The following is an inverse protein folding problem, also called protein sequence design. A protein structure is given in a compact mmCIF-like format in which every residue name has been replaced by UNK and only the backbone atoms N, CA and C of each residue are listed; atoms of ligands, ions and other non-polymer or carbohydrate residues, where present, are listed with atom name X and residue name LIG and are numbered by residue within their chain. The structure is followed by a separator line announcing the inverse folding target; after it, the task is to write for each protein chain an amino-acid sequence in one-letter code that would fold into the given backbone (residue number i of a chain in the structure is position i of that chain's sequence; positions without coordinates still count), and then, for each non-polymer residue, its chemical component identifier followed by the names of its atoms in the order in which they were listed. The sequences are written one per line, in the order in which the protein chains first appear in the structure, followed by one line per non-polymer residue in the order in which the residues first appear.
data_IF_736286251884
#
_entry.id   IF_736286251884
#
_cell.length_a   1.000
_cell.length_b   1.000
_cell.length_c   1.000
_cell.angle_alpha   90.00
_cell.angle_beta   90.00
_cell.angle_gamma   90.00
#
_symmetry.space_group_name_H-M   'P 1'
#
loop_
_entity.id
_entity.type
_entity.pdbx_description
1 polymer ?
#
# COMPACT_ATOMS: atom_id res chain seq x y z
N UNK A 1 -10.60 6.71 -26.82
CA UNK A 1 -9.44 5.28 -26.41
C UNK A 1 -9.85 5.22 -24.63
N UNK A 2 -10.08 6.59 -23.89
CA UNK A 2 -9.77 6.77 -22.81
C UNK A 2 -11.40 5.42 -22.28
N UNK A 3 -12.62 6.10 -22.72
CA UNK A 3 -14.03 5.48 -22.46
C UNK A 3 -13.95 3.66 -22.54
N UNK A 4 -12.99 3.40 -23.55
CA UNK A 4 -12.77 2.18 -23.31
C UNK A 4 -11.81 1.69 -22.48
N UNK A 5 -10.98 2.14 -21.90
CA UNK A 5 -10.23 1.66 -20.64
C UNK A 5 -11.11 1.84 -19.69
N UNK A 6 -12.37 2.80 -19.39
CA UNK A 6 -12.67 2.78 -18.02
C UNK A 6 -14.00 1.70 -18.29
N UNK A 7 -14.16 0.97 -19.17
CA UNK A 7 -15.32 -0.06 -19.50
C UNK A 7 -14.54 -1.06 -19.15
N UNK A 8 -13.69 -1.55 -19.40
CA UNK A 8 -12.61 -2.55 -19.53
C UNK A 8 -12.59 -2.43 -18.02
N UNK A 9 -11.80 -1.52 -17.26
CA UNK A 9 -11.53 -1.55 -15.76
C UNK A 9 -12.81 -1.91 -15.22
N UNK A 10 -14.31 -1.63 -15.71
CA UNK A 10 -15.74 -1.80 -14.59
C UNK A 10 -16.19 -2.85 -14.48
N UNK A 11 -16.53 -3.63 -16.21
CA UNK A 11 -17.22 -4.69 -16.94
C UNK A 11 -16.08 -6.23 -16.85
N UNK A 12 -15.07 -5.85 -16.67
CA UNK A 12 -14.07 -6.82 -16.80
C UNK A 12 -13.14 -6.97 -15.15
N UNK A 13 -12.32 -6.42 -15.49
CA UNK A 13 -11.22 -6.45 -14.16
C UNK A 13 -11.88 -6.28 -13.25
N UNK A 14 -12.19 -4.93 -13.05
CA UNK A 14 -12.85 -4.97 -11.19
C UNK A 14 -13.93 -5.65 -10.99
N UNK A 15 -14.54 -6.64 -11.76
CA UNK A 15 -16.04 -7.31 -11.31
C UNK A 15 -14.95 -8.64 -10.92
N UNK A 16 -13.59 -9.24 -12.02
CA UNK A 16 -13.14 -10.46 -11.60
C UNK A 16 -12.57 -10.45 -10.17
N UNK A 17 -11.63 -9.42 -9.43
CA UNK A 17 -11.10 -8.84 -8.50
C UNK A 17 -12.35 -8.73 -7.00
N UNK A 18 -13.02 -8.49 -7.16
CA UNK A 18 -14.28 -7.80 -6.48
C UNK A 18 -14.94 -9.22 -6.08
N UNK A 19 -15.52 -10.03 -7.35
CA UNK A 19 -15.89 -11.63 -6.87
C UNK A 19 -15.06 -12.74 -6.34
N UNK A 20 -13.49 -12.56 -6.50
CA UNK A 20 -12.65 -13.63 -5.95
C UNK A 20 -11.65 -13.18 -5.32
N UNK A 21 -11.34 -11.58 -4.49
CA UNK A 21 -10.30 -11.35 -4.11
C UNK A 21 -10.21 -11.66 -2.47
N UNK A 22 -11.68 -11.78 -1.62
CA UNK A 22 -12.19 -11.85 -0.16
C UNK A 22 -11.77 -13.14 -0.20
N UNK A 23 -10.67 -13.85 0.86
CA UNK A 23 -11.15 -15.08 1.66
C UNK A 23 -11.89 -14.80 3.04
N UNK A 24 -12.85 -15.15 2.59
CA UNK A 24 -14.39 -15.32 3.69
C UNK A 24 -13.69 -16.31 4.62
N UNK A 25 -12.82 -17.01 4.88
CA UNK A 25 -12.56 -18.11 5.52
C UNK A 25 -11.90 -17.62 6.93
N UNK A 26 -10.61 -17.07 5.90
CA UNK A 26 -9.78 -17.04 6.61
C UNK A 26 -9.19 -15.04 6.94
N UNK A 27 -10.22 -14.29 6.09
CA UNK A 27 -9.76 -13.16 6.03
C UNK A 27 -8.89 -12.46 4.98
N UNK A 28 -8.68 -10.96 4.68
CA UNK A 28 -7.41 -10.43 4.25
C UNK A 28 -8.28 -10.88 2.35
N UNK A 29 -7.06 -10.56 1.50
CA UNK A 29 -7.70 -11.28 0.17
C UNK A 29 -6.32 -12.41 -0.46
N UNK A 30 -7.12 -13.17 -1.11
CA UNK A 30 -6.56 -14.05 -2.04
C UNK A 30 -6.21 -13.31 -3.70
N UNK A 31 -4.89 -13.90 -4.14
CA UNK A 31 -4.86 -12.88 -4.94
C UNK A 31 -4.04 -13.38 -6.10
N UNK A 32 -3.60 -15.31 -6.33
CA UNK A 32 -2.61 -15.76 -7.30
C UNK A 32 -3.99 -16.84 -7.85
N UNK A 33 -4.55 -16.16 -8.88
CA UNK A 33 -5.65 -17.06 -10.16
C UNK A 33 -4.72 -17.00 -11.04
N UNK A 34 -5.54 -18.35 -12.03
CA UNK A 34 -5.16 -18.44 -13.84
C UNK A 34 -5.99 -17.71 -14.47
N UNK A 35 -6.08 -17.70 -15.82
CA UNK A 35 -6.34 -17.62 -16.45
C UNK A 35 -8.11 -17.95 -16.52
N UNK A 36 -8.74 -18.92 -15.86
CA UNK A 36 -9.45 -19.30 -15.71
C UNK A 36 -10.59 -18.82 -14.37
N UNK A 37 -9.44 -18.24 -13.55
CA UNK A 37 -10.03 -17.60 -12.10
C UNK A 37 -9.84 -18.53 -11.13
N UNK A 38 -9.17 -19.95 -11.28
CA UNK A 38 -8.94 -20.68 -10.40
C UNK A 38 -7.38 -20.27 -9.44
N UNK A 39 -7.68 -20.48 -8.10
CA UNK A 39 -6.71 -19.95 -6.87
C UNK A 39 -5.34 -21.15 -7.72
N UNK A 40 -4.39 -20.53 -7.53
CA UNK A 40 -3.37 -21.05 -7.76
C UNK A 40 -1.92 -21.15 -7.07
N UNK A 41 -2.44 -20.19 -5.77
CA UNK A 41 -1.67 -19.83 -4.40
C UNK A 41 -2.22 -19.59 -4.00
N UNK A 42 -2.42 -19.77 -2.37
CA UNK A 42 -3.04 -19.30 -1.47
C UNK A 42 -2.11 -17.90 -0.11
N UNK A 43 -1.16 -18.13 -0.34
CA UNK A 43 0.02 -17.70 0.43
C UNK A 43 -0.59 -15.75 0.24
N UNK A 44 -0.13 -15.07 1.34
CA UNK A 44 -0.83 -13.59 1.48
C UNK A 44 0.54 -12.65 1.17
N UNK A 45 0.94 -11.88 0.18
CA UNK A 45 2.11 -10.75 0.54
C UNK A 45 1.64 -9.84 0.63
N UNK A 46 2.28 -9.17 2.07
CA UNK A 46 2.15 -8.02 2.41
C UNK A 46 1.43 -7.14 1.99
N UNK A 47 2.53 -6.55 0.84
CA UNK A 47 2.36 -5.40 -0.55
C UNK A 47 0.97 -5.44 -0.88
N UNK A 48 0.86 -6.80 -1.38
CA UNK A 48 -0.35 -7.22 -2.10
C UNK A 48 -1.77 -6.80 -1.29
N UNK A 49 -1.37 -6.77 0.09
CA UNK A 49 -3.24 -6.74 0.79
C UNK A 49 -3.11 -5.43 0.89
N UNK A 50 -1.75 -4.54 1.33
CA UNK A 50 -2.19 -3.10 1.62
C UNK A 50 -2.13 -2.37 -0.08
N UNK A 51 -1.79 -3.02 -1.07
CA UNK A 51 -1.83 -2.53 -2.17
C UNK A 51 -3.56 -2.92 -2.81
N UNK A 52 -4.24 -3.84 -2.12
CA UNK A 52 -5.42 -4.14 -3.02
C UNK A 52 -6.35 -3.00 -1.91
N UNK A 53 -6.36 -3.00 -0.82
CA UNK A 53 -6.70 -1.95 0.26
C UNK A 53 -6.80 -0.64 -0.17
N UNK A 54 -5.24 -0.30 -0.83
CA UNK A 54 -5.91 1.13 -1.81
C UNK A 54 -6.76 1.42 -2.92
N UNK A 55 -6.41 0.08 -3.87
CA UNK A 55 -7.07 -0.02 -4.50
C UNK A 55 -8.64 0.14 -4.84
N UNK A 56 -9.38 -0.98 -3.97
CA UNK A 56 -10.50 -0.70 -3.68
C UNK A 56 -10.95 0.36 -2.75
N UNK A 57 -10.49 0.70 -2.15
CA UNK A 57 -10.75 2.45 -1.69
C UNK A 57 -10.88 3.34 -2.70
N UNK A 58 -9.41 3.40 -3.50
CA UNK A 58 -9.44 4.43 -4.77
C UNK A 58 -10.68 4.58 -5.93
N UNK A 59 -10.89 3.41 -6.39
CA UNK A 59 -12.22 2.75 -6.55
C UNK A 59 -13.41 3.86 -6.31
N UNK A 60 -13.59 3.39 -4.95
CA UNK A 60 -14.60 3.75 -4.71
C UNK A 60 -14.18 5.17 -4.15
N UNK A 61 -13.66 6.03 -4.01
CA UNK A 61 -13.50 7.67 -4.08
C UNK A 61 -13.65 7.82 -5.69
N UNK A 62 -13.07 7.33 -6.63
CA UNK A 62 -13.51 7.84 -8.30
C UNK A 62 -13.95 7.56 -9.02
N UNK A 63 -14.45 6.52 -8.62
CA UNK A 63 -15.39 6.02 -10.31
C UNK A 63 -16.54 5.15 -9.46
N UNK A 64 -17.14 5.56 -8.76
CA UNK A 64 -18.40 5.36 -8.04
C UNK A 64 -18.72 4.86 -6.75
N UNK A 65 -19.19 5.17 -5.80
CA UNK A 65 -19.69 4.42 -4.45
C UNK A 65 -20.33 3.47 -4.34
N UNK A 66 -19.65 2.26 -4.93
CA UNK A 66 -20.35 0.77 -4.57
C UNK A 66 -19.39 0.45 -3.58
N UNK A 67 -20.88 -0.43 -2.59
CA UNK A 67 -20.60 -0.48 -0.57
C UNK A 67 -19.30 -1.56 -1.30
N UNK A 68 -19.51 -2.25 -2.25
CA UNK A 68 -18.45 -3.70 -2.44
C UNK A 68 -17.26 -3.18 -2.53
N UNK A 69 -16.78 -2.25 -3.08
CA UNK A 69 -15.49 -2.00 -2.71
C UNK A 69 -15.17 -1.17 -1.74
N UNK A 70 -15.48 -0.49 -0.97
CA UNK A 70 -15.59 -0.08 0.41
C UNK A 70 -15.13 -1.09 1.68
N UNK A 71 -16.37 -2.19 1.10
CA UNK A 71 -16.18 -3.23 2.07
C UNK A 71 -14.92 -4.16 1.91
N UNK A 72 -14.61 -3.92 0.65
CA UNK A 72 -13.38 -5.06 0.25
C UNK A 72 -11.97 -4.08 0.36
N UNK A 73 -12.28 -3.25 0.71
CA UNK A 73 -11.17 -1.98 1.40
C UNK A 73 -10.86 -2.16 3.07
N UNK A 74 -12.10 -2.35 3.63
CA UNK A 74 -12.20 -2.52 5.05
C UNK A 74 -11.40 -3.57 5.28
N UNK A 75 -12.21 -4.86 4.51
CA UNK A 75 -11.10 -6.46 4.70
C UNK A 75 -9.82 -6.36 4.61
N UNK A 76 -9.21 -5.62 3.82
CA UNK A 76 -7.67 -5.13 3.32
C UNK A 76 -7.39 -4.13 4.33
N UNK A 77 -8.48 -3.59 5.21
CA UNK A 77 -7.26 -2.69 6.60
C UNK A 77 -7.12 -3.45 7.69
N UNK A 78 -8.33 -4.23 8.00
CA UNK A 78 -8.73 -4.87 8.73
C UNK A 78 -7.86 -6.07 9.10
N UNK A 79 -7.57 -6.50 8.05
CA UNK A 79 -6.31 -7.74 7.81
C UNK A 79 -5.11 -7.19 8.29
N UNK A 80 -4.39 -6.10 7.76
CA UNK A 80 -3.60 -5.70 7.87
C UNK A 80 -3.14 -5.16 9.46
N UNK A 81 -3.97 -4.48 9.61
CA UNK A 81 -3.76 -4.34 10.97
C UNK A 81 -3.36 -5.57 12.13
N UNK A 82 -4.68 -7.02 12.17
CA UNK A 82 -4.55 -7.84 12.80
C UNK A 82 -3.75 -9.11 12.30
N UNK A 83 -3.18 -9.80 11.12
CA UNK A 83 -2.59 -10.31 10.55
C UNK A 83 -1.00 -10.05 10.18
N UNK A 84 -1.28 -8.80 9.83
CA UNK A 84 0.58 -8.36 9.13
C UNK A 84 1.23 -7.35 10.33
N UNK A 85 0.51 -6.88 10.66
CA UNK A 85 0.96 -5.60 12.20
C UNK A 85 2.13 -6.35 12.93
N UNK A 86 3.43 -6.32 13.02
CA UNK A 86 4.45 -6.73 13.81
C UNK A 86 4.24 -6.21 15.02
N UNK A 87 3.30 -4.96 15.44
CA UNK A 87 3.31 -4.59 17.01
C UNK A 87 4.22 -2.36 17.02
N UNK A 88 5.03 -2.95 16.13
CA UNK A 88 6.57 -1.71 15.99
C UNK A 88 6.17 -0.68 15.25
N UNK A 89 4.71 -1.02 14.87
CA UNK A 89 4.42 0.36 13.49
C UNK A 89 5.08 -0.71 11.98
N UNK A 90 5.71 -1.68 12.29
CA UNK A 90 6.11 -2.33 10.40
C UNK A 90 5.28 -3.19 10.27
N UNK A 91 5.17 -4.35 9.03
CA UNK A 91 4.28 -5.43 8.54
C UNK A 91 5.47 -6.18 7.76
N UNK A 92 4.54 -7.28 8.36
CA UNK A 92 5.60 -8.98 8.14
C UNK A 92 5.30 -8.81 6.03
N UNK A 93 6.02 -9.47 5.46
CA UNK A 93 6.24 -9.72 4.63
C UNK A 93 5.14 -10.52 3.34
N UNK A 94 5.03 -11.82 4.48
CA UNK A 94 3.93 -13.03 3.99
C UNK A 94 3.55 -13.52 5.19
N UNK A 95 2.08 -13.39 4.76
CA UNK A 95 1.59 -14.80 5.75
C UNK A 95 0.79 -16.24 4.57
N UNK A 96 1.02 -16.96 5.54
CA UNK A 96 0.16 -18.37 4.87
C UNK A 96 -1.34 -17.79 5.30
N UNK A 97 -1.93 -18.55 4.57
CA UNK A 97 -3.37 -18.86 3.68
C UNK A 97 -4.25 -18.57 5.65
N UNK A 98 -4.08 -19.17 6.25
CA UNK A 98 -4.53 -19.08 7.87
C UNK A 98 -3.90 -18.24 8.85
N UNK A 99 -2.72 -17.24 8.38
CA UNK A 99 -2.71 -16.13 8.86
C UNK A 99 -1.06 -16.26 10.06
N UNK A 100 -0.48 -17.73 9.64
CA UNK A 100 0.86 -17.49 10.15
C UNK A 100 1.87 -16.98 9.17
N UNK A 101 2.95 -16.33 9.99
CA UNK A 101 4.03 -15.61 9.29
C UNK A 101 4.73 -16.84 8.48
N UNK A 102 4.68 -16.10 7.79
CA UNK A 102 6.29 -17.13 6.58
C UNK A 102 7.09 -16.40 6.29
N UNK A 103 6.98 -14.81 6.14
CA UNK A 103 8.47 -14.02 6.50
C UNK A 103 8.04 -12.98 7.17
N UNK A 104 8.75 -12.28 7.91
CA UNK A 104 8.79 -11.34 9.24
C UNK A 104 9.23 -10.00 7.97
N UNK A 105 8.70 -8.93 8.96
CA UNK A 105 9.33 -7.68 8.37
C UNK A 105 10.76 -8.16 7.50
N UNK A 106 11.14 -7.67 6.39
CA UNK A 106 12.26 -7.47 5.46
C UNK A 106 12.22 -6.76 4.66
N UNK A 107 11.37 -5.86 4.21
CA UNK A 107 11.20 -4.60 3.43
C UNK A 107 9.99 -3.55 3.65
N UNK A 108 10.85 -2.09 3.68
CA UNK A 108 9.33 -1.03 3.75
C UNK A 108 8.35 -0.91 2.74
N UNK A 109 9.22 -2.04 1.58
CA UNK A 109 7.74 -1.61 0.40
C UNK A 109 6.33 -2.08 0.77
N UNK A 110 6.01 -3.18 1.49
CA UNK A 110 5.22 -3.31 2.20
C UNK A 110 4.18 -2.51 3.30
N UNK A 111 5.28 -1.57 3.60
CA UNK A 111 4.90 -0.43 4.97
C UNK A 111 4.27 0.46 4.32
N UNK A 112 5.07 0.86 2.86
CA UNK A 112 4.78 1.57 1.71
C UNK A 112 2.94 1.78 1.73
N UNK A 113 2.97 0.27 1.02
CA UNK A 113 1.57 -0.14 0.70
C UNK A 113 0.29 -0.35 1.84
N UNK A 114 1.00 -0.67 2.99
CA UNK A 114 0.00 -0.41 4.24
C UNK A 114 -0.25 0.82 4.53
N UNK A 115 0.65 1.70 4.58
CA UNK A 115 0.44 3.30 4.86
C UNK A 115 -0.40 4.08 4.04
N UNK A 116 -0.23 3.89 2.56
CA UNK A 116 -0.59 4.44 1.52
C UNK A 116 -2.43 4.49 1.46
N UNK A 117 -2.24 2.81 1.45
CA UNK A 117 -4.14 1.98 1.73
C UNK A 117 -4.73 2.27 2.64
N UNK A 118 -3.60 2.87 3.73
CA UNK A 118 -4.93 3.48 5.25
C UNK A 118 -5.25 4.84 4.85
N UNK A 119 -4.58 6.00 3.46
CA UNK A 119 -4.70 7.35 3.93
C UNK A 119 -6.03 7.19 2.67
N UNK A 120 -5.99 6.15 1.78
CA UNK A 120 -6.87 6.28 0.73
C UNK A 120 -8.23 5.82 1.54
N UNK A 121 -8.09 4.55 2.47
CA UNK A 121 -9.34 3.99 2.91
C UNK A 121 -10.01 4.89 4.27
N UNK A 122 -9.28 5.64 4.86
CA UNK A 122 -10.01 6.91 5.75
C UNK A 122 -10.70 7.98 4.74
N UNK A 123 -9.92 8.21 3.55
CA UNK A 123 -10.91 8.94 2.77
C UNK A 123 -12.27 8.20 2.12
N UNK A 124 -11.79 7.41 1.63
CA UNK A 124 -13.51 6.63 1.53
C UNK A 124 -14.51 6.19 2.23
N UNK A 125 -13.63 5.74 3.51
CA UNK A 125 -14.70 5.73 4.71
C UNK A 125 -15.48 7.01 5.47
N UNK A 126 -14.83 8.27 5.71
CA UNK A 126 -15.27 9.31 5.74
C UNK A 126 -14.22 9.42 6.88
N UNK A 127 -13.71 8.93 7.50
CA UNK A 127 -13.16 8.69 9.08
C UNK A 127 -11.48 9.89 8.77
N UNK A 128 -11.04 10.20 7.90
CA UNK A 128 -10.29 11.52 7.89
C UNK A 128 -10.04 12.35 9.00
N UNK A 129 -11.60 12.82 9.83
CA UNK A 129 -11.92 14.02 10.53
C UNK A 129 -11.64 12.77 12.11
N UNK A 130 -11.85 11.81 12.02
CA UNK A 130 -11.12 10.62 13.42
C UNK A 130 -10.29 10.78 14.25
N UNK A 131 -10.01 11.48 14.80
CA UNK A 131 -8.53 11.59 16.03
C UNK A 131 -7.78 10.19 16.50
N UNK A 132 -8.67 9.30 16.58
CA UNK A 132 -8.01 8.04 16.80
C UNK A 132 -7.43 7.63 15.24
N UNK A 133 -8.01 7.47 14.30
CA UNK A 133 -7.40 7.03 13.41
C UNK A 133 -6.13 7.92 12.83
N UNK A 134 -6.39 9.06 12.64
CA UNK A 134 -5.63 10.37 12.35
C UNK A 134 -4.37 10.06 13.02
N UNK A 135 -4.54 9.83 14.37
CA UNK A 135 -3.18 9.59 15.24
C UNK A 135 -2.57 7.94 14.97
N UNK A 136 -2.97 6.72 14.71
CA UNK A 136 -2.37 5.80 13.73
C UNK A 136 -2.07 5.91 12.43
N UNK A 137 -2.43 6.74 11.59
CA UNK A 137 -2.20 6.94 10.05
C UNK A 137 -0.71 7.86 10.64
N UNK A 138 -0.78 8.64 11.67
CA UNK A 138 0.57 9.44 11.79
C UNK A 138 1.22 8.88 12.37
N UNK A 139 1.48 8.13 13.02
CA UNK A 139 2.17 6.77 13.82
C UNK A 139 3.05 5.75 12.62
N UNK A 140 2.18 5.23 12.01
CA UNK A 140 2.65 4.48 10.66
C UNK A 140 3.56 5.50 9.78
N UNK A 141 2.96 6.98 9.38
CA UNK A 141 3.85 7.48 8.40
C UNK A 141 4.88 7.70 8.90
N UNK A 142 4.66 7.93 10.62
CA UNK A 142 6.35 8.74 10.68
C UNK A 142 7.10 7.28 11.45
N UNK A 143 6.85 5.93 11.34
CA UNK A 143 7.71 5.13 11.48
C UNK A 143 8.18 4.73 10.29
N UNK A 144 7.46 4.86 9.16
CA UNK A 144 8.23 4.83 7.95
C UNK A 144 9.06 5.17 7.26
N UNK A 145 8.91 6.84 7.39
CA UNK A 145 9.66 7.83 7.27
C UNK A 145 11.45 8.01 7.53
N UNK A 146 11.24 7.24 9.27
CA UNK A 146 12.38 6.88 10.17
C UNK A 146 13.15 5.71 9.48
N UNK A 147 12.27 4.55 8.84
CA UNK A 147 12.69 3.23 8.43
C UNK A 147 13.34 3.35 6.85
N UNK A 148 12.61 4.19 6.40
CA UNK A 148 13.52 4.39 4.78
C UNK A 148 15.00 5.80 5.05
N UNK A 149 14.87 5.81 6.06
CA UNK A 149 16.77 6.69 6.49
C UNK A 149 17.71 5.39 7.99
N UNK A 150 17.09 4.47 7.45
CA UNK A 150 17.57 3.44 8.37
C UNK A 150 18.67 2.55 7.59
N UNK A 151 20.27 2.75 8.66
CA UNK A 151 21.12 2.07 7.55
C UNK A 151 20.89 0.46 8.03
N UNK A 152 20.47 0.07 8.73
CA UNK A 152 19.86 -1.45 8.89
C UNK A 152 18.90 -1.55 8.24
N UNK A 153 17.79 -0.41 8.56
CA UNK A 153 16.71 -1.02 7.59
C UNK A 153 17.37 -1.36 5.39
N UNK A 154 18.05 -0.14 5.29
CA UNK A 154 18.43 -0.17 3.89
C UNK A 154 18.86 -1.09 3.63
N UNK A 155 19.73 -1.80 4.18
CA UNK A 155 20.77 -3.29 4.63
C UNK A 155 20.24 -3.99 4.27
N UNK A 156 18.55 -4.37 4.51
CA UNK A 156 17.67 -5.66 4.34
C UNK A 156 17.51 -5.21 2.95
N UNK A 157 16.98 -3.99 2.24
CA UNK A 157 16.79 -3.96 1.25
C UNK A 157 17.76 -4.20 0.09
N UNK A 158 19.09 -4.95 0.26
CA UNK A 158 20.42 -4.85 -0.23
C UNK A 158 20.54 -3.34 -1.13
N UNK A 159 20.79 -2.36 -0.31
CA UNK A 159 21.27 -1.16 -0.71
C UNK A 159 22.75 -1.09 0.00
N UNK A 160 23.94 -1.55 -0.48
CA UNK A 160 24.98 -0.68 -0.15
C UNK A 160 25.45 0.12 0.53
N UNK A 161 26.37 0.08 1.52
CA UNK A 161 26.79 1.58 2.06
C UNK A 161 26.99 2.61 1.45
N UNK A 162 26.56 4.16 1.78
CA UNK A 162 27.15 5.14 1.00
C UNK A 162 26.14 4.81 -0.04
N UNK A 163 25.04 4.24 -0.61
CA UNK A 163 24.11 3.93 -1.45
C UNK A 163 22.73 4.83 -1.52
N UNK A 164 22.02 4.30 -2.31
CA UNK A 164 20.63 4.83 -2.43
C UNK A 164 19.34 4.14 -3.20
N UNK A 165 18.76 3.30 -2.81
CA UNK A 165 17.69 3.32 -4.16
C UNK A 165 16.49 3.87 -4.32
N UNK A 166 16.56 3.71 -5.69
CA UNK A 166 15.57 5.40 -6.08
C UNK A 166 14.23 4.55 -5.79
N UNK A 167 14.22 3.34 -6.21
CA UNK A 167 12.84 2.34 -5.76
C UNK A 167 12.18 3.23 -4.49
N UNK A 168 12.91 3.36 -3.47
CA UNK A 168 12.30 3.89 -1.99
C UNK A 168 12.26 5.58 -2.08
N UNK A 169 12.82 5.86 -2.97
CA UNK A 169 12.44 7.45 -2.76
C UNK A 169 11.39 7.71 -3.36
N UNK A 170 11.27 6.90 -4.29
CA UNK A 170 10.20 6.86 -5.46
C UNK A 170 8.26 7.09 -4.44
N UNK A 171 8.78 5.10 -3.67
CA UNK A 171 7.56 5.07 -3.29
C UNK A 171 7.13 5.83 -1.91
N UNK A 172 8.39 6.66 -1.40
CA UNK A 172 8.09 7.80 -0.30
C UNK A 172 7.80 9.04 -0.55
N UNK A 173 7.77 9.40 -2.19
CA UNK A 173 7.03 10.47 -2.81
C UNK A 173 5.63 9.99 -2.90
N UNK A 174 5.82 9.18 -3.58
CA UNK A 174 3.88 8.92 -3.61
C UNK A 174 3.00 8.50 -2.38
N UNK A 175 3.59 8.02 -1.37
CA UNK A 175 3.09 7.83 0.19
C UNK A 175 2.87 9.42 0.72
N UNK A 176 4.12 10.16 0.43
CA UNK A 176 3.70 11.51 0.92
C UNK A 176 2.68 12.32 0.47
N UNK A 177 2.17 12.19 -1.17
CA UNK A 177 1.53 12.69 -2.00
C UNK A 177 0.29 12.13 -1.52
N UNK A 178 -0.36 10.85 -1.35
CA UNK A 178 -1.48 9.88 -0.49
C UNK A 178 -1.67 10.61 0.40
N UNK A 179 -0.94 10.67 1.58
CA UNK A 179 -0.68 11.43 3.11
C UNK A 179 -2.05 12.49 2.62
N UNK A 180 -2.09 13.70 2.16
CA UNK A 180 -2.80 14.65 1.30
C UNK A 180 -4.02 14.69 2.12
N UNK A 181 -4.60 13.25 1.87
CA UNK A 181 -6.44 13.01 2.21
C UNK A 181 -6.42 13.26 3.33
N UNK A 182 -5.76 13.10 4.18
CA UNK A 182 -5.54 12.88 5.84
C UNK A 182 -5.23 14.30 6.35
N UNK A 183 -3.66 14.70 5.84
CA UNK A 183 -2.74 15.41 6.80
C UNK A 183 -2.42 16.69 5.94
N UNK A 184 -3.53 16.58 4.78
CA UNK A 184 -3.19 18.24 3.68
C UNK A 184 -1.62 17.96 3.33
N UNK A 185 -1.01 19.25 3.85
CA UNK A 185 0.07 19.30 3.64
C UNK A 185 0.89 19.28 4.79
N UNK A 186 0.85 18.74 5.50
CA UNK A 186 1.67 18.68 6.78
C UNK A 186 3.18 17.45 6.25
N UNK A 187 3.13 16.85 4.95
CA UNK A 187 3.92 16.39 4.64
C UNK A 187 4.85 16.82 3.44
N UNK A 188 4.56 18.18 2.94
CA UNK A 188 5.00 18.62 2.12
C UNK A 188 6.32 18.00 1.52
N UNK A 189 7.50 18.81 2.52
CA UNK A 189 8.68 18.90 2.80
C UNK A 189 9.07 17.17 2.24
N UNK A 190 8.73 16.54 2.62
CA UNK A 190 9.12 15.07 2.79
C UNK A 190 8.88 14.92 0.57
N UNK A 191 7.44 14.79 0.11
CA UNK A 191 7.54 14.79 -1.13
C UNK A 191 8.53 15.93 -1.85
N UNK A 192 8.87 16.83 -1.50
CA UNK A 192 9.40 17.95 -2.03
C UNK A 192 11.13 17.57 -2.26
N UNK A 193 11.13 16.47 -0.89
CA UNK A 193 12.49 16.64 -0.66
C UNK A 193 12.54 15.16 -2.02
N UNK A 194 11.96 14.42 -1.79
CA UNK A 194 11.79 12.76 -2.80
C UNK A 194 12.13 13.48 -4.08
N UNK A 195 11.21 14.38 -4.85
CA UNK A 195 11.25 15.23 -6.08
C UNK A 195 12.45 16.18 -6.45
N UNK A 196 13.41 16.72 -5.61
CA UNK A 196 14.70 17.22 -5.79
C UNK A 196 15.54 15.84 -5.84
N UNK A 197 15.50 14.81 -4.96
CA UNK A 197 15.99 13.77 -5.14
C UNK A 197 16.14 13.30 -6.25
N UNK A 198 14.71 13.20 -6.79
CA UNK A 198 15.05 12.31 -8.14
C UNK A 198 15.74 13.09 -9.08
N UNK A 199 15.56 14.37 -9.32
CA UNK A 199 15.82 15.26 -10.41
C UNK A 199 17.35 15.09 -10.08
N UNK A 200 18.38 15.89 -9.60
CA UNK A 200 19.35 16.15 -9.23
C UNK A 200 20.35 14.82 -8.34
N UNK A 201 19.89 14.10 -7.81
CA UNK A 201 21.11 13.02 -7.27
C UNK A 201 20.52 11.47 -7.99
N UNK A 202 19.03 11.24 -8.21
CA UNK A 202 19.17 10.39 -9.12
C UNK A 202 19.32 10.38 -11.04
N UNK A 203 18.95 11.44 -11.45
CA UNK A 203 19.18 11.47 -12.91
C UNK A 203 20.68 11.59 -13.27
N UNK A 204 21.06 10.89 -14.09
CA UNK A 204 22.47 10.93 -14.99
C UNK A 204 22.46 11.07 -16.26
N UNK A 205 22.98 12.44 -16.57
CA UNK A 205 23.24 13.14 -18.15
C UNK A 205 23.85 12.61 -18.65
N UNK A 206 24.92 11.74 -17.79
CA UNK A 206 25.99 10.98 -18.73
C UNK A 206 25.22 9.85 -19.38
N UNK A 207 24.17 9.24 -18.65
CA UNK A 207 23.82 7.61 -19.19
C UNK A 207 22.67 8.02 -20.03
N UNK A 208 22.37 9.17 -20.44
CA UNK A 208 20.71 9.52 -21.66
C UNK A 208 21.83 9.40 -23.16
#
# INVERSE_FOLDING_TARGET
MAQNFERQLLEDVAPFWTERSEDTQFGGYLNSFDRQGRLTCDEKPGWFVGRGMYTFAMLYNTMGHRPEWLHLAQVGRDYMNTAFACGDGRFNQMMSRDGRVLQGFTSVFTDHFAVKGLFEYLSASGQTGDTAQKAEAKRLMEKLLKDVKDPAVLRMEGVPAGMQKHAINFMTLITALESRAVFENDYKNVWEECVHRSLYEFANDRLQ
#
